data_IF_186616391113
#
_entry.id   IF_186616391113
#
_cell.length_a   1.000
_cell.length_b   1.000
_cell.length_c   1.000
_cell.angle_alpha   90.00
_cell.angle_beta   90.00
_cell.angle_gamma   90.00
#
_symmetry.space_group_name_H-M   'P 1'
#
loop_
_entity.id
_entity.type
_entity.pdbx_description
1 polymer ?
#
# COMPACT_ATOMS: atom_id res chain seq x y z
N UNK A 1 1.25 -0.35 49.01
CA UNK A 1 1.40 0.28 46.93
C UNK A 1 1.75 -1.02 46.32
N UNK A 2 1.14 -2.05 45.66
CA UNK A 2 1.80 -3.63 45.26
C UNK A 2 1.85 -3.25 43.68
N UNK A 3 2.71 -3.23 42.87
CA UNK A 3 2.91 -2.23 41.79
C UNK A 3 2.34 -3.99 40.98
N UNK A 4 1.18 -4.18 40.23
CA UNK A 4 0.96 -5.05 39.25
C UNK A 4 1.93 -5.11 37.94
N UNK A 5 3.04 -5.35 38.16
CA UNK A 5 3.81 -5.53 36.18
C UNK A 5 3.68 -6.59 35.53
N UNK A 6 2.35 -6.65 34.82
CA UNK A 6 2.07 -7.77 34.41
C UNK A 6 2.95 -7.92 33.00
N UNK A 7 4.09 -8.32 33.33
CA UNK A 7 4.96 -8.88 31.94
C UNK A 7 4.29 -10.55 31.39
N UNK A 8 3.15 -10.00 31.04
CA UNK A 8 2.76 -10.93 30.03
C UNK A 8 3.75 -11.32 29.02
N UNK A 9 4.59 -11.43 28.68
CA UNK A 9 5.14 -11.96 27.05
C UNK A 9 4.17 -12.79 26.37
N UNK A 10 3.06 -12.10 25.92
CA UNK A 10 2.12 -12.48 24.74
C UNK A 10 3.20 -13.01 23.56
N UNK A 11 3.31 -14.34 23.33
CA UNK A 11 3.99 -14.71 22.12
C UNK A 11 2.48 -14.92 21.80
N UNK A 12 2.94 -14.53 20.30
CA UNK A 12 1.73 -14.58 19.34
C UNK A 12 1.72 -16.12 19.07
N UNK A 13 0.66 -17.32 18.52
CA UNK A 13 0.57 -18.20 18.39
C UNK A 13 1.26 -18.11 16.99
N UNK A 14 1.73 -18.85 16.36
CA UNK A 14 2.86 -19.05 15.27
C UNK A 14 1.92 -19.22 14.24
N UNK A 15 1.81 -18.29 12.82
CA UNK A 15 0.52 -18.23 11.89
C UNK A 15 -0.12 -17.45 11.96
N UNK A 16 -0.52 -16.46 12.95
CA UNK A 16 -1.26 -15.69 13.09
C UNK A 16 -0.94 -14.01 12.05
N UNK A 17 0.14 -14.05 11.73
CA UNK A 17 0.61 -13.46 10.30
C UNK A 17 0.52 -14.40 9.36
N UNK A 18 0.11 -14.22 8.12
CA UNK A 18 0.59 -14.34 6.83
C UNK A 18 1.23 -14.16 6.01
N UNK A 19 2.20 -14.82 4.72
CA UNK A 19 2.75 -13.86 4.10
C UNK A 19 2.06 -12.57 3.64
N UNK A 20 2.72 -11.39 3.07
CA UNK A 20 2.47 -10.16 2.39
C UNK A 20 2.09 -10.65 1.25
N UNK A 21 1.29 -10.77 0.11
CA UNK A 21 0.31 -10.83 -0.53
C UNK A 21 1.34 -9.94 -1.63
N UNK A 22 2.93 -10.18 -2.54
CA UNK A 22 3.42 -9.21 -3.39
C UNK A 22 3.48 -10.47 -4.43
N UNK A 23 3.64 -9.37 -5.26
CA UNK A 23 4.49 -10.08 -7.06
C UNK A 23 5.15 -8.58 -7.53
N UNK A 24 6.68 -8.97 -7.56
CA UNK A 24 7.94 -8.49 -8.58
C UNK A 24 7.04 -7.94 -9.86
N UNK A 25 7.03 -6.97 -10.14
CA UNK A 25 6.71 -6.40 -11.36
C UNK A 25 7.90 -5.23 -11.93
N UNK A 26 7.74 -5.66 -12.98
CA UNK A 26 8.88 -3.87 -13.87
C UNK A 26 7.66 -3.01 -14.78
N UNK A 27 8.12 -1.27 -13.85
CA UNK A 27 7.60 -0.53 -13.91
C UNK A 27 8.38 0.47 -14.06
N UNK A 28 8.35 1.15 -15.70
CA UNK A 28 9.04 2.04 -16.44
C UNK A 28 10.83 1.57 -16.68
N UNK A 29 10.54 -0.24 -17.15
CA UNK A 29 11.98 -0.68 -16.66
C UNK A 29 12.85 -0.86 -15.17
N UNK A 30 11.94 -0.73 -14.01
CA UNK A 30 12.48 -0.70 -12.76
C UNK A 30 11.65 -1.69 -12.01
N UNK A 31 12.13 -3.00 -11.68
CA UNK A 31 11.94 -4.11 -10.82
C UNK A 31 11.63 -3.27 -9.65
N UNK A 32 10.16 -3.92 -8.74
CA UNK A 32 9.42 -3.47 -7.98
C UNK A 32 9.03 -4.67 -7.23
N UNK A 33 8.69 -4.68 -5.41
CA UNK A 33 8.22 -5.51 -5.29
C UNK A 33 6.26 -4.76 -4.97
N UNK A 34 5.25 -5.27 -5.09
CA UNK A 34 4.06 -4.66 -5.13
C UNK A 34 3.15 -5.46 -4.32
N UNK A 35 2.77 -4.71 -3.61
CA UNK A 35 1.14 -5.35 -3.21
C UNK A 35 0.43 -5.44 -4.01
N UNK A 36 -0.52 -6.57 -4.16
CA UNK A 36 -1.28 -7.10 -4.83
C UNK A 36 -2.90 -6.89 -4.22
N UNK A 37 -3.46 -5.98 -4.34
CA UNK A 37 -4.44 -5.62 -3.79
C UNK A 37 -5.82 -5.51 -4.60
N UNK A 38 -6.66 -6.90 -3.71
CA UNK A 38 -8.07 -6.93 -5.28
C UNK A 38 -9.43 -5.94 -4.67
N UNK A 39 -9.12 -4.82 -3.60
CA UNK A 39 -9.67 -4.08 -2.97
C UNK A 39 -9.19 -2.54 -3.96
N UNK A 40 -8.78 -2.74 -4.67
CA UNK A 40 -7.95 -1.02 -6.05
C UNK A 40 -8.53 -1.93 -7.08
N UNK A 41 -9.20 -0.56 -7.46
CA UNK A 41 -9.49 -0.39 -9.20
C UNK A 41 -8.49 0.25 -9.92
N UNK A 42 -7.55 0.39 -9.41
CA UNK A 42 -6.35 1.54 -10.01
C UNK A 42 -4.89 1.08 -9.35
N UNK A 43 -4.17 0.87 -10.34
CA UNK A 43 -2.39 1.12 -9.98
C UNK A 43 -2.38 2.30 -9.14
N UNK A 44 -2.12 1.87 -7.18
CA UNK A 44 -1.28 3.33 -6.41
C UNK A 44 0.18 3.27 -6.41
N UNK A 45 1.07 4.26 -6.99
CA UNK A 45 2.65 4.50 -6.59
C UNK A 45 3.01 5.23 -5.46
N UNK A 46 3.53 5.39 -4.90
CA UNK A 46 4.01 6.41 -3.82
C UNK A 46 4.49 7.27 -4.92
N UNK A 47 3.91 9.00 -4.07
CA UNK A 47 4.60 10.14 -5.33
C UNK A 47 6.24 10.06 -5.29
N UNK A 48 7.45 9.42 -4.31
CA UNK A 48 8.77 9.49 -4.48
C UNK A 48 8.89 8.63 -5.36
N UNK A 49 8.33 7.37 -5.48
CA UNK A 49 8.44 6.69 -6.82
C UNK A 49 7.97 7.48 -8.02
N UNK A 50 6.67 8.05 -8.05
CA UNK A 50 6.74 8.76 -9.23
C UNK A 50 7.45 10.20 -9.89
N UNK A 51 8.14 10.74 -8.46
CA UNK A 51 9.22 11.90 -8.85
C UNK A 51 10.39 11.17 -9.69
N UNK A 52 10.73 9.70 -9.07
CA UNK A 52 12.25 9.40 -9.42
C UNK A 52 12.10 8.59 -10.42
N UNK A 53 10.99 7.58 -10.74
CA UNK A 53 10.90 6.52 -12.19
C UNK A 53 10.02 7.24 -13.35
N UNK A 54 9.13 7.96 -12.95
CA UNK A 54 7.94 8.47 -13.62
C UNK A 54 7.56 10.33 -13.95
N UNK A 55 8.49 10.67 -13.44
CA UNK A 55 8.40 12.37 -14.13
C UNK A 55 8.72 12.78 -14.91
N UNK A 56 8.93 11.91 -15.83
CA UNK A 56 8.21 12.45 -17.52
C UNK A 56 7.12 11.90 -18.06
N UNK A 57 6.18 11.29 -17.41
CA UNK A 57 4.57 11.08 -17.73
C UNK A 57 3.82 12.00 -16.76
N UNK A 58 3.20 13.10 -17.93
CA UNK A 58 2.62 14.27 -17.08
C UNK A 58 1.18 13.27 -16.21
N UNK A 59 0.96 14.05 -15.23
CA UNK A 59 -0.20 13.53 -14.60
C UNK A 59 -1.20 14.55 -15.10
N UNK A 60 -1.88 13.48 -15.61
CA UNK A 60 -3.64 13.96 -16.62
C UNK A 60 -5.09 13.81 -15.76
N UNK A 61 -5.47 14.86 -15.57
CA UNK A 61 -6.80 14.58 -15.08
C UNK A 61 -7.62 13.89 -14.88
N UNK A 62 -8.53 12.66 -13.82
CA UNK A 62 -9.21 11.47 -14.11
C UNK A 62 -10.80 11.92 -14.09
N UNK A 63 -11.40 13.32 -13.96
CA UNK A 63 -12.62 13.90 -13.71
C UNK A 63 -13.65 13.31 -14.58
N UNK A 64 -13.17 13.03 -16.29
CA UNK A 64 -14.23 12.05 -16.97
C UNK A 64 -13.97 10.77 -17.27
N UNK A 65 -13.15 10.20 -16.52
CA UNK A 65 -12.46 8.95 -16.58
C UNK A 65 -13.17 7.78 -15.70
N UNK A 66 -12.91 8.69 -13.73
CA UNK A 66 -13.21 7.60 -13.00
C UNK A 66 -13.63 8.39 -11.82
N UNK A 67 -14.66 8.34 -11.13
CA UNK A 67 -15.40 8.86 -10.01
C UNK A 67 -14.42 8.11 -8.79
N UNK A 68 -13.35 8.10 -8.10
CA UNK A 68 -12.68 8.49 -6.96
C UNK A 68 -12.74 8.21 -5.91
N UNK A 69 -12.97 7.68 -4.79
CA UNK A 69 -13.31 7.70 -3.13
C UNK A 69 -11.77 6.70 -2.79
N UNK A 70 -11.01 7.92 -1.83
CA UNK A 70 -9.90 7.20 -0.99
C UNK A 70 -10.62 5.97 -0.35
N UNK A 71 -9.76 5.23 0.35
CA UNK A 71 -10.33 4.36 1.21
C UNK A 71 -10.98 5.19 2.63
N UNK A 72 -10.37 5.74 3.10
CA UNK A 72 -10.93 6.74 4.24
C UNK A 72 -12.75 7.64 3.88
N UNK A 73 -12.93 7.29 2.64
CA UNK A 73 -14.12 8.39 2.10
C UNK A 73 -13.97 9.43 1.84
N UNK A 74 -12.98 9.76 1.22
CA UNK A 74 -12.76 10.99 0.11
C UNK A 74 -12.93 10.80 -0.79
N UNK A 75 -13.69 11.80 -1.36
CA UNK A 75 -13.83 12.37 -3.06
C UNK A 75 -12.79 12.72 -3.40
N UNK A 76 -12.47 12.45 -4.76
CA UNK A 76 -11.04 13.61 -4.84
C UNK A 76 -11.33 14.04 -6.89
#
# INVERSE_FOLDING_TARGET
MKSHLRTDSFSLPCGLIGTKSTAELRVNGHTVNCLLDTGSQVTTVPESYYRQHLSNYPIKSLHDLLEVEGANGQRV
#
